data_IF_840359474541
#
_entry.id   IF_840359474541
#
_cell.length_a   1.000
_cell.length_b   1.000
_cell.length_c   1.000
_cell.angle_alpha   90.00
_cell.angle_beta   90.00
_cell.angle_gamma   90.00
#
_symmetry.space_group_name_H-M   'P 1'
#
loop_
_entity.id
_entity.type
_entity.pdbx_description
1 polymer ?
#
# COMPACT_ATOMS: atom_id res chain seq x y z
N UNK A 1 2.80 -12.29 -10.34
CA UNK A 1 3.27 -11.77 -9.06
C UNK A 1 4.90 -11.60 -9.67
N UNK A 2 5.09 -10.09 -9.66
CA UNK A 2 6.29 -9.35 -9.94
C UNK A 2 7.33 -8.93 -8.97
N UNK A 3 8.80 -9.22 -8.31
CA UNK A 3 9.59 -8.87 -7.86
C UNK A 3 10.42 -8.01 -8.42
N UNK A 4 10.34 -6.67 -7.39
CA UNK A 4 11.52 -5.53 -8.00
C UNK A 4 12.78 -5.67 -6.83
N UNK A 5 13.74 -5.48 -7.29
CA UNK A 5 14.75 -4.08 -6.42
C UNK A 5 14.42 -2.49 -5.87
N UNK A 6 14.84 -2.48 -4.78
CA UNK A 6 14.86 -0.93 -4.76
C UNK A 6 14.63 0.07 -6.00
N UNK A 7 15.92 -0.08 -6.50
CA UNK A 7 16.01 0.49 -8.04
C UNK A 7 15.22 0.36 -9.35
N UNK A 8 14.23 -0.50 -9.46
CA UNK A 8 13.68 -1.01 -10.86
C UNK A 8 11.76 -0.78 -9.86
N UNK A 9 11.80 -0.66 -8.49
CA UNK A 9 10.31 -0.77 -8.19
C UNK A 9 9.81 -0.11 -8.82
N UNK A 10 10.19 1.64 -8.66
CA UNK A 10 9.83 3.00 -9.08
C UNK A 10 8.98 2.67 -11.13
N UNK A 11 9.97 2.18 -11.42
CA UNK A 11 9.95 2.25 -13.00
C UNK A 11 8.99 1.54 -13.26
N UNK A 12 8.69 0.06 -12.57
CA UNK A 12 8.18 -1.50 -12.68
C UNK A 12 7.17 -0.77 -12.59
N UNK A 13 6.55 -0.31 -11.31
CA UNK A 13 5.47 0.26 -10.93
C UNK A 13 4.89 1.19 -11.60
N UNK A 14 5.30 2.04 -11.95
CA UNK A 14 4.58 3.24 -12.97
C UNK A 14 4.22 2.95 -14.13
N UNK A 15 5.20 2.52 -14.87
CA UNK A 15 5.41 1.69 -16.57
C UNK A 15 3.78 0.66 -16.40
N UNK A 16 4.03 -0.03 -14.74
CA UNK A 16 2.16 -0.88 -15.22
C UNK A 16 1.04 -0.23 -14.58
N UNK A 17 0.80 0.77 -13.77
CA UNK A 17 -0.12 1.96 -14.13
C UNK A 17 -0.12 2.96 -15.27
N UNK A 18 0.82 3.33 -15.85
CA UNK A 18 0.77 4.10 -17.50
C UNK A 18 -0.06 2.83 -18.34
N UNK A 19 0.26 1.60 -18.65
CA UNK A 19 0.06 0.67 -19.23
C UNK A 19 -1.22 0.34 -19.03
N UNK A 20 -2.13 0.81 -18.33
CA UNK A 20 -3.39 0.27 -17.56
C UNK A 20 -4.44 1.53 -17.62
N UNK A 21 -5.98 1.50 -17.91
CA UNK A 21 -6.62 1.80 -17.93
C UNK A 21 -6.98 1.76 -16.33
N UNK A 22 -7.16 0.85 -15.84
CA UNK A 22 -7.52 0.16 -13.96
C UNK A 22 -6.74 -1.06 -13.83
N UNK A 23 -5.84 -0.76 -12.73
CA UNK A 23 -4.94 -1.62 -12.54
C UNK A 23 -5.51 -1.90 -10.53
N UNK A 24 -5.63 -3.12 -10.11
CA UNK A 24 -5.55 -3.16 -8.45
C UNK A 24 -4.42 -3.96 -8.14
N UNK A 25 -3.23 -3.32 -7.54
CA UNK A 25 -2.36 -3.53 -7.67
C UNK A 25 -2.10 -3.57 -5.82
N UNK A 26 -1.08 -4.98 -5.34
CA UNK A 26 -0.49 -5.13 -4.32
C UNK A 26 0.61 -5.18 -4.04
N UNK A 27 1.06 -4.04 -3.11
CA UNK A 27 2.34 -4.04 -2.63
C UNK A 27 2.91 -4.78 -1.56
N UNK A 28 3.47 -5.91 -1.45
CA UNK A 28 3.89 -7.25 -0.39
C UNK A 28 5.63 -6.66 -0.40
N UNK A 29 5.99 -6.94 1.09
CA UNK A 29 7.55 -6.48 1.38
C UNK A 29 7.84 -6.25 2.74
N UNK A 30 8.78 -6.69 3.17
CA UNK A 30 8.72 -6.58 4.65
C UNK A 30 8.81 -5.31 5.20
N UNK A 31 9.47 -4.54 4.93
CA UNK A 31 9.34 -2.88 5.31
C UNK A 31 8.71 -2.30 4.43
N UNK A 32 7.56 -1.52 5.43
CA UNK A 32 6.34 -0.40 4.98
C UNK A 32 6.87 0.91 4.36
N UNK A 33 7.35 1.24 5.03
CA UNK A 33 8.33 2.40 5.10
C UNK A 33 8.66 2.66 3.33
N UNK A 34 9.79 1.89 3.50
CA UNK A 34 10.11 1.55 1.56
C UNK A 34 8.97 1.11 0.82
N UNK A 35 7.93 0.52 0.59
CA UNK A 35 6.74 0.58 0.37
C UNK A 35 6.25 1.87 -0.04
N UNK A 36 6.33 2.49 0.94
CA UNK A 36 5.46 3.21 0.78
C UNK A 36 5.85 4.87 0.43
N UNK A 37 7.73 4.44 0.98
CA UNK A 37 7.97 5.71 -0.04
C UNK A 37 8.36 4.85 -1.79
N UNK A 38 8.45 4.21 -2.20
CA UNK A 38 9.06 3.35 -3.42
C UNK A 38 7.09 4.16 -4.05
N UNK A 39 6.11 3.57 -3.57
CA UNK A 39 4.85 3.92 -4.29
C UNK A 39 4.59 5.24 -4.28
N UNK A 40 4.92 6.03 -3.36
CA UNK A 40 5.05 7.56 -3.52
C UNK A 40 5.54 8.29 -4.76
N UNK A 41 7.25 7.80 -4.74
CA UNK A 41 7.91 7.88 -6.15
C UNK A 41 7.30 7.73 -7.59
N UNK A 42 6.91 6.36 -7.40
CA UNK A 42 6.08 5.74 -8.71
C UNK A 42 4.65 6.97 -8.91
N UNK A 43 3.83 6.81 -8.13
CA UNK A 43 2.85 7.91 -8.33
C UNK A 43 3.31 9.54 -8.79
N UNK A 44 4.49 10.09 -8.06
CA UNK A 44 5.31 10.99 -8.54
C UNK A 44 5.79 11.39 -10.12
N UNK A 45 6.01 10.05 -10.75
CA UNK A 45 6.45 10.07 -12.10
C UNK A 45 5.34 10.33 -12.79
N UNK A 46 4.12 10.03 -12.92
CA UNK A 46 2.89 9.49 -13.34
C UNK A 46 2.30 10.53 -13.43
N UNK A 47 2.45 11.59 -14.45
CA UNK A 47 1.64 12.73 -14.57
C UNK A 47 -0.02 12.63 -14.88
N UNK A 48 -0.70 11.33 -15.10
CA UNK A 48 -1.82 11.57 -15.12
C UNK A 48 -2.22 11.32 -14.10
N UNK A 49 -1.93 11.35 -12.82
CA UNK A 49 -2.17 10.77 -11.23
C UNK A 49 -2.36 12.14 -10.35
N UNK A 50 -2.75 12.82 -10.29
CA UNK A 50 -3.31 14.27 -9.94
C UNK A 50 -4.50 14.33 -9.09
N UNK A 51 -4.80 13.76 -8.28
CA UNK A 51 -6.07 13.28 -7.32
C UNK A 51 -6.41 11.91 -6.70
N UNK A 52 -5.61 11.76 -5.62
CA UNK A 52 -5.48 10.72 -5.03
C UNK A 52 -6.09 10.82 -3.45
N UNK A 53 -6.56 9.10 -2.84
CA UNK A 53 -7.37 9.03 -2.13
C UNK A 53 -6.74 8.00 -1.00
N UNK A 54 -5.92 8.69 0.02
CA UNK A 54 -5.94 7.58 1.07
C UNK A 54 -6.70 7.27 1.82
N UNK A 55 -7.17 5.67 2.28
CA UNK A 55 -7.92 5.04 2.96
C UNK A 55 -6.99 4.13 4.42
N UNK A 56 -7.10 5.24 5.28
CA UNK A 56 -6.20 4.45 6.58
C UNK A 56 -7.21 4.22 7.93
N UNK A 57 -6.26 3.28 8.66
CA UNK A 57 -7.43 2.76 9.91
C UNK A 57 -7.63 3.84 10.72
N UNK A 58 -6.61 5.34 10.85
CA UNK A 58 -6.90 5.98 11.49
C UNK A 58 -6.13 7.85 11.43
N UNK A 59 -6.85 8.87 11.01
CA UNK A 59 -6.35 10.17 10.51
C UNK A 59 -5.03 10.27 11.83
N UNK A 60 -5.54 10.43 13.00
CA UNK A 60 -4.32 10.42 14.03
C UNK A 60 -3.02 9.75 13.87
N UNK A 61 -3.10 8.53 13.04
CA UNK A 61 -1.67 7.67 12.61
C UNK A 61 -1.17 7.95 11.49
N UNK A 62 -2.02 8.71 10.59
CA UNK A 62 -1.14 9.28 9.46
C UNK A 62 0.51 9.80 9.51
N UNK A 63 0.36 11.11 10.45
CA UNK A 63 1.77 11.72 11.03
C UNK A 63 3.09 10.06 11.01
N UNK A 64 2.86 9.73 12.06
CA UNK A 64 3.83 8.09 12.24
C UNK A 64 3.64 7.19 11.17
N UNK A 65 2.47 7.21 10.50
CA UNK A 65 3.19 6.11 9.50
C UNK A 65 3.61 6.52 8.29
N UNK A 66 3.62 7.78 7.72
CA UNK A 66 4.52 8.54 7.01
C UNK A 66 5.84 9.42 6.82
N UNK A 67 6.04 9.78 8.28
CA UNK A 67 7.22 10.36 8.44
C UNK A 67 8.53 9.57 8.24
N UNK A 68 8.42 8.26 7.99
CA UNK A 68 9.68 7.49 7.88
C UNK A 68 9.75 7.54 6.60
N UNK A 69 8.63 7.52 5.51
CA UNK A 69 8.96 7.65 4.17
C UNK A 69 9.00 8.61 3.70
N UNK A 70 8.96 10.02 4.24
CA UNK A 70 9.04 11.02 4.18
C UNK A 70 10.36 11.47 4.69
N UNK A 71 11.11 11.03 5.45
CA UNK A 71 11.87 11.22 5.94
C UNK A 71 12.02 12.62 6.51
N UNK A 72 11.23 13.10 6.99
CA UNK A 72 10.67 14.81 7.43
C UNK A 72 9.51 14.77 8.22
N UNK A 73 9.32 15.26 8.88
CA UNK A 73 7.81 15.75 9.91
C UNK A 73 6.64 15.46 9.31
N UNK A 74 5.58 15.26 9.46
CA UNK A 74 4.43 15.29 8.53
C UNK A 74 3.85 16.03 9.20
N UNK A 75 2.55 16.93 8.34
CA UNK A 75 2.04 17.79 9.67
C UNK A 75 1.06 16.85 9.85
N UNK A 76 0.08 17.47 10.89
CA UNK A 76 -1.29 16.89 11.58
C UNK A 76 -2.35 16.48 10.41
N UNK A 77 -2.81 16.06 10.25
CA UNK A 77 -3.97 15.39 9.50
C UNK A 77 -5.14 15.42 9.57
N UNK A 78 -5.97 16.14 8.98
CA UNK A 78 -7.63 15.73 9.08
C UNK A 78 -8.09 15.59 8.28
N UNK A 79 -9.29 14.57 8.28
CA UNK A 79 -9.90 14.38 7.12
C UNK A 79 -10.89 14.86 6.21
N UNK A 80 -10.42 14.40 5.24
CA UNK A 80 -11.33 15.00 3.87
C UNK A 80 -10.33 16.63 3.51
N UNK A 81 -9.39 16.77 4.18
CA UNK A 81 -8.25 18.15 3.98
C UNK A 81 -7.56 17.84 2.85
N UNK A 82 -6.93 18.90 1.78
CA UNK A 82 -6.28 18.53 0.81
C UNK A 82 -4.97 18.70 1.54
N UNK A 83 -3.74 17.84 0.93
CA UNK A 83 -2.61 17.85 0.95
C UNK A 83 -1.42 17.91 -0.27
N UNK A 84 -0.64 18.42 -0.37
CA UNK A 84 0.44 18.17 -1.60
C UNK A 84 1.30 17.53 -1.11
N UNK A 85 1.54 15.89 -2.09
CA UNK A 85 2.75 15.57 -2.13
C UNK A 85 2.77 15.08 -3.47
N UNK A 86 4.09 14.20 -3.65
CA UNK A 86 3.96 13.09 -5.25
C UNK A 86 3.27 13.24 -6.61
N UNK A 87 4.13 15.04 -6.41
CA UNK A 87 2.98 16.20 -7.58
C UNK A 87 1.29 15.46 -7.88
N UNK A 88 0.62 15.13 -6.57
CA UNK A 88 -0.65 15.00 -5.98
C UNK A 88 -1.30 16.18 -5.13
N UNK A 89 -2.64 15.98 -5.30
CA UNK A 89 -3.58 16.66 -4.05
C UNK A 89 -3.92 15.36 -3.53
N UNK A 90 -3.85 15.20 -2.49
CA UNK A 90 -4.27 14.01 -1.55
C UNK A 90 -4.96 14.17 -0.48
N UNK A 91 -5.99 13.08 -0.33
CA UNK A 91 -6.94 13.32 0.80
C UNK A 91 -7.01 11.99 1.84
N UNK A 92 -7.23 12.51 2.81
CA UNK A 92 -6.68 11.18 3.79
C UNK A 92 -8.55 10.93 4.13
N UNK A 93 -8.85 9.62 4.25
CA UNK A 93 -10.20 9.08 4.81
C UNK A 93 -9.51 8.03 6.05
N UNK A 94 -10.79 8.33 6.89
CA UNK A 94 -10.97 7.02 7.77
C UNK A 94 -11.50 5.68 6.99
N UNK A 95 -10.91 4.78 6.99
CA UNK A 95 -11.94 3.69 6.97
C UNK A 95 -13.10 3.31 7.35
N UNK A 96 -14.50 2.92 6.92
CA UNK A 96 -15.37 2.74 7.41
C UNK A 96 -15.82 1.39 7.17
N UNK A 97 -17.07 0.98 7.72
CA UNK A 97 -17.60 -0.31 7.61
C UNK A 97 -18.59 -0.22 6.29
N UNK A 98 -18.87 1.21 5.80
CA UNK A 98 -19.52 1.56 4.44
C UNK A 98 -19.79 0.68 3.71
N UNK A 99 -20.68 0.24 2.78
CA UNK A 99 -20.66 -0.19 1.59
C UNK A 99 -21.04 0.77 0.55
N UNK A 100 -21.14 1.73 1.02
CA UNK A 100 -21.56 3.14 0.09
C UNK A 100 -20.16 3.13 -0.72
N UNK A 101 -20.59 3.51 -2.28
CA UNK A 101 -19.70 3.70 -3.39
C UNK A 101 -18.45 4.99 -2.63
N UNK A 102 -17.33 5.16 -3.25
CA UNK A 102 -16.60 6.21 -2.16
C UNK A 102 -15.27 6.65 -3.36
N UNK A 103 -14.83 7.71 -3.07
CA UNK A 103 -13.38 8.16 -4.21
C UNK A 103 -13.78 8.49 -5.64
N UNK A 104 -15.43 9.16 -5.92
CA UNK A 104 -15.41 9.59 -6.87
C UNK A 104 -14.38 10.77 -7.08
N UNK A 105 -14.11 10.59 -8.22
CA UNK A 105 -13.32 12.08 -9.06
C UNK A 105 -12.32 11.75 -8.51
N UNK A 106 -11.64 10.68 -8.00
CA UNK A 106 -9.95 10.33 -7.78
C UNK A 106 -9.05 9.85 -8.82
N UNK A 107 -7.84 10.15 -9.21
CA UNK A 107 -7.19 9.43 -10.05
C UNK A 107 -6.80 8.01 -9.70
N UNK A 108 -6.45 7.93 -8.30
CA UNK A 108 -6.19 6.47 -7.52
C UNK A 108 -6.36 6.96 -6.15
N UNK A 109 -6.61 5.61 -5.69
CA UNK A 109 -6.70 5.41 -4.20
C UNK A 109 -5.76 3.78 -3.46
N UNK A 110 -5.33 4.30 -2.35
CA UNK A 110 -4.21 4.15 -1.64
C UNK A 110 -4.81 3.36 -0.40
N UNK A 111 -4.41 1.97 -0.32
CA UNK A 111 -5.52 1.51 1.15
C UNK A 111 -4.38 1.60 1.73
N UNK A 112 -3.58 1.74 3.07
CA UNK A 112 -2.64 1.59 3.99
C UNK A 112 -3.11 2.16 5.35
N UNK A 113 -2.05 1.18 5.76
CA UNK A 113 -1.99 -0.41 6.35
C UNK A 113 -2.92 -1.00 5.90
N UNK A 114 -3.21 -2.09 5.25
CA UNK A 114 -4.10 -3.49 5.30
C UNK A 114 -4.00 -4.48 6.27
N UNK A 115 -2.60 -4.57 6.52
CA UNK A 115 -2.23 -5.98 7.35
C UNK A 115 -2.82 -6.96 8.38
N UNK A 116 -4.07 -5.70 9.09
CA UNK A 116 -4.37 -6.11 10.41
C UNK A 116 -5.75 -6.27 9.86
N UNK A 117 -6.17 -6.12 8.67
CA UNK A 117 -7.76 -6.19 8.32
C UNK A 117 -7.56 -8.06 7.70
N UNK A 118 -6.48 -8.43 8.02
CA UNK A 118 -6.38 -9.96 6.91
C UNK A 118 -6.48 -10.76 8.16
N UNK A 119 -6.69 -10.19 9.61
CA UNK A 119 -6.29 -11.49 10.73
C UNK A 119 -7.84 -12.00 10.35
N UNK A 120 -8.74 -11.24 10.79
CA UNK A 120 -10.26 -11.48 11.05
C UNK A 120 -10.65 -11.85 9.56
N UNK A 121 -11.75 -12.78 9.26
CA UNK A 121 -12.73 -13.03 8.19
C UNK A 121 -13.85 -11.63 7.89
N UNK A 122 -14.32 -11.25 8.97
CA UNK A 122 -15.51 -10.29 8.82
C UNK A 122 -14.36 -8.90 8.12
N UNK A 123 -13.61 -8.59 8.89
CA UNK A 123 -12.87 -7.20 8.32
C UNK A 123 -12.22 -7.46 7.15
N UNK A 124 -11.54 -8.58 6.75
CA UNK A 124 -11.12 -8.63 5.93
C UNK A 124 -12.38 -9.00 3.92
N UNK A 125 -13.45 -9.86 4.64
CA UNK A 125 -14.72 -9.72 3.78
C UNK A 125 -15.25 -7.57 3.82
N UNK A 126 -15.25 -7.29 4.77
CA UNK A 126 -15.38 -5.84 4.75
C UNK A 126 -14.72 -5.09 3.92
N UNK A 127 -13.03 -5.31 3.71
CA UNK A 127 -12.66 -4.60 3.40
C UNK A 127 -12.41 -4.84 1.61
N UNK A 128 -12.79 -6.27 1.28
CA UNK A 128 -12.57 -6.72 0.10
C UNK A 128 -14.28 -5.75 -0.42
N UNK A 129 -15.48 -6.03 0.05
CA UNK A 129 -16.61 -5.02 -0.49
C UNK A 129 -16.06 -3.55 -0.80
N UNK A 130 -15.30 -2.99 0.15
CA UNK A 130 -15.04 -1.30 -0.33
C UNK A 130 -14.07 -1.63 -1.46
N UNK A 131 -12.86 -2.38 -1.70
CA UNK A 131 -12.50 -2.64 -2.87
C UNK A 131 -12.85 -2.48 -3.63
N UNK A 132 -14.38 -3.44 -4.04
CA UNK A 132 -15.10 -3.38 -5.08
C UNK A 132 -15.76 -2.19 -5.48
N UNK A 133 -16.06 -1.92 -4.35
CA UNK A 133 -17.49 -0.18 -4.04
C UNK A 133 -16.66 1.30 -4.59
N UNK A 134 -15.42 1.09 -5.14
CA UNK A 134 -14.70 2.43 -5.11
C UNK A 134 -14.55 2.23 -6.74
N UNK A 135 -14.73 3.23 -7.36
CA UNK A 135 -14.99 3.08 -9.17
C UNK A 135 -13.65 3.84 -9.46
N UNK A 136 -12.41 4.07 -8.86
CA UNK A 136 -11.26 4.58 -9.03
C UNK A 136 -10.41 4.15 -9.78
N UNK A 137 -9.65 3.98 -11.02
CA UNK A 137 -9.44 3.34 -12.16
C UNK A 137 -7.82 2.94 -11.16
N UNK A 138 -7.17 3.44 -10.45
CA UNK A 138 -6.00 2.98 -9.98
C UNK A 138 -5.90 2.60 -8.54
N UNK A 139 -5.90 1.22 -7.91
CA UNK A 139 -6.11 1.03 -6.75
C UNK A 139 -4.83 0.58 -6.15
N UNK A 140 -4.32 0.99 -5.28
CA UNK A 140 -3.08 0.69 -4.48
C UNK A 140 -3.31 0.03 -3.04
N UNK A 141 -2.56 -0.86 -2.95
CA UNK A 141 -2.84 -1.75 -1.42
C UNK A 141 -1.45 -2.33 -0.86
N UNK A 142 -1.31 -1.73 0.29
CA UNK A 142 0.06 -1.91 0.74
C UNK A 142 -0.39 -2.41 2.01
N UNK A 143 0.25 -3.90 2.04
CA UNK A 143 0.72 -4.23 3.68
C UNK A 143 1.55 -3.48 4.34
N UNK A 144 1.54 -3.71 5.70
CA UNK A 144 2.28 -3.34 6.86
C UNK A 144 3.84 -3.74 6.32
N UNK A 145 3.73 -4.74 7.25
CA UNK A 145 5.09 -6.07 7.20
C UNK A 145 4.54 -7.53 7.18
N UNK A 146 5.10 -8.06 6.23
CA UNK A 146 4.55 -9.40 5.25
C UNK A 146 5.24 -10.35 6.01
N UNK A 147 4.92 -10.58 7.44
CA UNK A 147 5.13 -12.02 8.26
C UNK A 147 4.53 -13.14 7.85
N UNK A 148 3.28 -12.94 7.42
CA UNK A 148 2.60 -14.22 6.64
C UNK A 148 2.06 -14.17 5.35
N UNK A 149 1.51 -15.43 5.05
CA UNK A 149 0.67 -15.77 4.03
C UNK A 149 -0.96 -14.85 3.98
N UNK A 150 -1.14 -14.06 4.72
CA UNK A 150 -2.48 -13.66 4.99
C UNK A 150 -3.22 -13.26 3.71
N UNK A 151 -1.74 -11.72 3.03
CA UNK A 151 -1.87 -11.54 2.00
C UNK A 151 -2.62 -12.04 0.68
N UNK A 152 -2.62 -13.09 0.50
CA UNK A 152 -3.06 -14.41 -0.29
C UNK A 152 -4.26 -14.24 -0.58
N UNK A 153 -5.33 -14.36 0.69
CA UNK A 153 -6.55 -13.88 0.48
C UNK A 153 -7.33 -13.05 0.04
N UNK A 154 -6.35 -11.78 -0.64
CA UNK A 154 -6.58 -10.85 -1.56
C UNK A 154 -6.60 -11.16 -2.97
N UNK A 155 -5.39 -12.12 -3.55
CA UNK A 155 -4.93 -12.75 -4.67
C UNK A 155 -6.17 -12.72 -5.57
N UNK A 156 -7.37 -13.39 -5.32
CA UNK A 156 -8.58 -13.26 -6.31
C UNK A 156 -9.09 -12.01 -6.77
N UNK A 157 -8.92 -10.81 -5.58
CA UNK A 157 -9.28 -9.40 -6.41
C UNK A 157 -8.71 -8.55 -6.58
N UNK A 158 -7.50 -8.61 -6.71
CA UNK A 158 -6.03 -7.99 -7.73
C UNK A 158 -5.93 -8.26 -8.45
N UNK A 159 -5.88 -7.94 -9.50
CA UNK A 159 -4.96 -8.02 -10.80
C UNK A 159 -3.70 -8.06 -10.97
N UNK A 160 -2.65 -7.47 -10.06
CA UNK A 160 -1.47 -7.68 -9.86
C UNK A 160 -0.69 -7.60 -8.48
N UNK A 161 0.48 -8.74 -8.47
CA UNK A 161 0.86 -8.76 -6.97
C UNK A 161 2.26 -8.17 -7.01
N UNK A 162 2.81 -6.89 -6.51
CA UNK A 162 4.25 -6.77 -6.71
C UNK A 162 5.03 -6.48 -5.13
N UNK A 163 6.26 -7.48 -5.48
CA UNK A 163 6.93 -7.49 -4.18
C UNK A 163 8.29 -6.82 -4.03
N UNK A 164 8.16 -5.46 -3.05
CA UNK A 164 9.30 -4.50 -3.07
C UNK A 164 10.69 -5.71 -2.13
N UNK A 165 11.48 -6.10 -3.02
CA UNK A 165 12.40 -6.98 -2.43
C UNK A 165 13.70 -5.91 -1.90
N UNK A 166 14.02 -5.06 -0.69
CA UNK A 166 14.83 -4.79 0.07
C UNK A 166 15.60 -5.20 1.08
N UNK A 167 15.76 -6.26 1.03
CA UNK A 167 16.26 -7.23 1.86
C UNK A 167 17.43 -7.31 2.14
N UNK A 168 18.42 -6.80 1.44
CA UNK A 168 19.93 -6.65 1.33
C UNK A 168 20.32 -5.06 1.59
N UNK A 169 19.45 -4.75 2.07
CA UNK A 169 19.43 -3.28 2.51
C UNK A 169 19.77 -3.37 4.00
N UNK A 170 18.90 -4.38 4.47
CA UNK A 170 18.50 -4.03 5.79
C UNK A 170 18.65 -6.01 6.22
N UNK A 171 20.45 -6.39 5.79
CA UNK A 171 20.71 -7.63 5.86
C UNK A 171 20.69 -8.08 7.37
N UNK A 172 20.70 -6.96 8.86
CA UNK A 172 20.87 -7.57 10.12
C UNK A 172 19.41 -7.87 10.49
N UNK A 173 18.57 -7.19 9.95
CA UNK A 173 16.86 -7.09 10.41
C UNK A 173 16.56 -8.17 9.76
N UNK A 174 16.64 -8.57 8.73
CA UNK A 174 16.50 -9.81 7.42
C UNK A 174 16.93 -10.54 8.42
N UNK A 175 18.30 -11.13 8.47
CA UNK A 175 18.64 -12.39 9.21
C UNK A 175 18.22 -12.44 10.91
N UNK A 176 17.77 -11.75 11.55
CA UNK A 176 17.09 -11.61 12.68
C UNK A 176 15.36 -12.14 12.37
N UNK A 177 14.81 -11.80 11.21
CA UNK A 177 13.35 -12.28 10.89
C UNK A 177 13.92 -13.40 10.44
N UNK A 178 14.51 -14.02 9.63
CA UNK A 178 14.56 -15.04 8.76
C UNK A 178 14.96 -16.48 10.11
N UNK A 179 15.99 -15.81 10.93
CA UNK A 179 16.00 -16.77 12.10
C UNK A 179 14.77 -17.05 13.33
N UNK A 180 13.91 -15.94 13.23
CA UNK A 180 12.96 -16.22 14.26
C UNK A 180 11.64 -16.96 13.47
N UNK A 181 11.79 -16.95 11.99
CA UNK A 181 10.99 -17.85 10.96
C UNK A 181 11.09 -18.96 11.08
N UNK A 182 12.25 -19.68 11.28
CA UNK A 182 13.20 -20.42 10.82
C UNK A 182 12.52 -21.24 12.24
N UNK A 183 12.97 -21.15 13.07
CA UNK A 183 12.57 -21.45 14.78
C UNK A 183 11.49 -21.57 15.23
N UNK A 184 10.23 -20.89 14.56
CA UNK A 184 8.93 -21.16 14.61
C UNK A 184 8.35 -22.06 13.42
N UNK A 185 9.72 -22.88 12.43
CA UNK A 185 9.15 -23.82 11.36
C UNK A 185 8.37 -23.04 9.86
N UNK A 186 8.22 -22.21 9.82
CA UNK A 186 7.79 -21.06 8.93
C UNK A 186 8.46 -20.58 8.19
N UNK A 187 8.89 -20.99 6.60
CA UNK A 187 8.99 -19.83 5.37
C UNK A 187 8.51 -18.79 5.72
N UNK A 188 9.61 -17.90 4.96
CA UNK A 188 9.47 -16.43 4.29
C UNK A 188 8.42 -16.22 3.54
N UNK A 189 7.00 -15.47 3.51
CA UNK A 189 5.81 -15.41 2.98
C UNK A 189 5.57 -15.40 1.90
N UNK A 190 7.20 -14.93 0.90
CA UNK A 190 6.94 -14.19 -0.51
C UNK A 190 8.18 -14.76 -1.08
#
# INVERSE_FOLDING_TARGET
MKRFSRNDFVDGLSNMIEDNVSLTVLIRGYFHEEKLSGVLAAIESIDKLKDGLFVVSSISEVPKLFEKSFKRKFPKVKQNQTYNFANSNNRFIRRTNSSDKFGYDEDFIVFYPVESLLFKEKDTESFISQLKNSPVPIKIIITTNDYSERAEKLYPFIDEVVILDVNDLHAETYSTLENNLKRKGRALPY
#
